data_IF_967967648963
#
_entry.id   IF_967967648963
#
_cell.length_a   1.000
_cell.length_b   1.000
_cell.length_c   1.000
_cell.angle_alpha   90.00
_cell.angle_beta   90.00
_cell.angle_gamma   90.00
#
_symmetry.space_group_name_H-M   'P 1'
#
loop_
_entity.id
_entity.type
_entity.pdbx_description
1 polymer ?
#
# COMPACT_ATOMS: atom_id res chain seq x y z
N UNK A 1 -21.62 46.76 6.93
CA UNK A 1 -21.46 45.93 5.81
C UNK A 1 -21.63 45.96 4.89
N UNK A 2 -21.43 46.06 3.73
CA UNK A 2 -21.22 46.30 2.18
C UNK A 2 -21.45 44.79 1.77
N UNK A 3 -22.18 44.65 0.53
CA UNK A 3 -22.28 42.96 -0.18
C UNK A 3 -22.21 43.40 -1.56
N UNK A 4 -21.48 43.28 -2.48
CA UNK A 4 -21.05 43.01 -4.22
C UNK A 4 -21.24 41.61 -4.39
N UNK A 5 -22.10 41.65 -5.07
CA UNK A 5 -22.35 40.34 -6.05
C UNK A 5 -22.07 40.60 -7.45
N UNK A 6 -21.94 39.44 -8.10
CA UNK A 6 -22.00 39.67 -9.65
C UNK A 6 -23.27 39.36 -10.02
N UNK A 7 -23.70 40.26 -11.15
CA UNK A 7 -25.08 40.99 -11.71
C UNK A 7 -25.52 39.15 -12.24
N UNK A 8 -24.79 38.34 -12.55
CA UNK A 8 -24.78 37.27 -13.02
C UNK A 8 -24.30 35.94 -12.46
N UNK A 9 -24.92 34.85 -11.75
CA UNK A 9 -24.89 33.70 -11.79
C UNK A 9 -23.81 32.71 -12.68
N UNK A 10 -23.31 32.53 -12.11
CA UNK A 10 -22.68 31.03 -12.92
C UNK A 10 -22.84 29.82 -12.95
N UNK A 11 -24.40 29.33 -14.08
CA UNK A 11 -24.08 27.88 -14.66
C UNK A 11 -23.41 27.07 -15.61
N UNK A 12 -22.80 25.90 -14.81
CA UNK A 12 -21.74 25.60 -15.53
C UNK A 12 -22.19 23.55 -14.95
N UNK A 13 -22.65 23.28 -15.70
CA UNK A 13 -22.95 21.57 -16.10
C UNK A 13 -24.00 21.17 -14.15
N UNK A 14 -24.40 21.96 -14.18
CA UNK A 14 -26.08 21.97 -13.16
C UNK A 14 -25.37 22.13 -12.09
N UNK A 15 -24.05 23.06 -11.89
CA UNK A 15 -23.42 23.72 -11.04
C UNK A 15 -24.21 25.00 -10.63
N UNK A 16 -24.47 25.84 -9.72
CA UNK A 16 -25.06 27.33 -9.68
C UNK A 16 -23.85 27.75 -8.75
N UNK A 17 -22.86 28.47 -9.10
CA UNK A 17 -21.91 29.50 -8.20
C UNK A 17 -22.30 30.89 -8.52
N UNK A 18 -21.73 31.63 -7.25
CA UNK A 18 -21.83 33.04 -7.38
C UNK A 18 -20.69 33.76 -6.50
N UNK A 19 -20.12 34.61 -6.84
CA UNK A 19 -18.73 34.83 -6.22
C UNK A 19 -19.76 36.41 -5.47
N UNK A 20 -19.08 36.42 -4.56
CA UNK A 20 -19.66 37.69 -3.08
C UNK A 20 -18.43 38.55 -3.08
N UNK A 21 -18.64 39.71 -2.60
CA UNK A 21 -17.59 40.55 -1.49
C UNK A 21 -18.18 40.96 -0.68
N UNK A 22 -17.71 40.91 0.68
CA UNK A 22 -18.02 41.15 2.28
C UNK A 22 -17.08 42.59 2.45
N UNK A 23 -17.23 43.50 2.46
CA UNK A 23 -16.64 44.84 3.06
C UNK A 23 -17.32 45.37 4.41
N UNK A 24 -16.64 45.31 5.69
CA UNK A 24 -16.64 46.67 6.69
C UNK A 24 -16.54 47.77 6.47
N UNK A 25 -17.28 48.74 6.18
CA UNK A 25 -16.59 50.37 5.67
C UNK A 25 -16.24 51.33 6.92
N UNK A 26 -16.41 50.34 8.30
CA UNK A 26 -15.98 51.18 9.53
C UNK A 26 -14.39 50.64 9.78
N UNK A 27 -13.97 49.16 9.13
CA UNK A 27 -12.69 48.91 9.58
C UNK A 27 -12.02 48.75 8.35
N UNK A 28 -12.75 48.81 7.18
CA UNK A 28 -12.24 48.28 5.96
C UNK A 28 -11.70 46.76 5.59
N UNK A 29 -12.37 46.12 6.58
CA UNK A 29 -12.00 44.65 6.58
C UNK A 29 -12.71 44.08 5.76
N UNK A 30 -12.43 43.09 5.14
CA UNK A 30 -13.41 42.16 3.70
C UNK A 30 -13.31 40.62 3.47
N UNK A 31 -13.71 40.02 2.89
CA UNK A 31 -13.75 38.61 2.81
C UNK A 31 -14.70 38.46 1.33
N UNK A 32 -14.29 37.74 0.49
CA UNK A 32 -14.45 36.97 -0.42
C UNK A 32 -14.92 35.92 -0.38
N UNK A 33 -16.62 35.84 -1.08
CA UNK A 33 -16.95 34.13 -0.41
C UNK A 33 -17.67 33.81 -1.95
N UNK A 34 -17.78 32.53 -2.38
CA UNK A 34 -18.24 31.84 -3.03
C UNK A 34 -19.28 30.84 -2.91
N UNK A 35 -20.54 31.15 -2.92
CA UNK A 35 -21.61 30.36 -3.05
C UNK A 35 -21.36 29.37 -3.70
N UNK A 36 -21.81 28.17 -3.84
CA UNK A 36 -22.04 26.81 -4.61
C UNK A 36 -21.52 25.75 -3.97
N UNK A 37 -21.51 25.82 -2.79
CA UNK A 37 -20.98 24.67 -2.18
C UNK A 37 -20.90 23.22 -2.56
N UNK A 38 -20.69 22.26 -3.52
CA UNK A 38 -21.05 20.75 -3.19
C UNK A 38 -20.39 20.68 -2.24
N UNK A 39 -21.26 19.94 -1.43
CA UNK A 39 -21.20 18.76 -0.37
C UNK A 39 -19.82 17.69 -0.57
N UNK A 40 -19.24 17.95 -0.29
CA UNK A 40 -18.08 16.46 -0.43
C UNK A 40 -18.68 15.08 -0.28
N UNK A 41 -19.23 14.39 -1.83
CA UNK A 41 -19.79 13.35 -1.85
C UNK A 41 -19.36 12.07 -0.50
N UNK A 42 -20.97 11.71 0.20
CA UNK A 42 -20.10 10.39 0.65
C UNK A 42 -20.57 9.17 -0.18
N UNK A 43 -19.60 8.57 -1.08
CA UNK A 43 -19.55 7.71 -1.85
C UNK A 43 -19.85 6.48 -0.81
N UNK A 44 -21.76 6.42 -0.10
CA UNK A 44 -21.86 4.92 0.35
C UNK A 44 -22.06 3.84 -0.76
N UNK A 45 -20.89 2.80 -0.74
CA UNK A 45 -21.79 1.88 -1.23
C UNK A 45 -20.39 0.98 -0.84
N UNK A 46 -20.72 -0.47 -1.22
CA UNK A 46 -20.62 -1.74 -0.33
C UNK A 46 -18.74 -1.79 -1.27
N UNK A 47 -18.31 -1.20 -2.48
CA UNK A 47 -17.76 -1.51 -3.25
C UNK A 47 -16.97 -0.11 -3.03
N UNK A 48 -17.03 0.61 -2.70
CA UNK A 48 -16.07 1.90 -2.05
C UNK A 48 -15.46 1.54 -0.43
N UNK A 49 -15.89 0.34 0.18
CA UNK A 49 -15.88 0.28 1.11
C UNK A 49 -15.05 -0.79 1.24
N UNK A 50 -15.33 -1.99 0.18
CA UNK A 50 -14.13 -3.09 -0.33
C UNK A 50 -12.53 -2.33 -0.93
N UNK A 51 -12.53 -1.33 -1.77
CA UNK A 51 -11.63 -0.51 -2.04
C UNK A 51 -11.21 -0.01 -1.01
N UNK A 52 -11.84 0.50 0.06
CA UNK A 52 -10.96 1.19 1.09
C UNK A 52 -10.40 0.32 1.93
N UNK A 53 -10.93 -0.71 2.12
CA UNK A 53 -10.10 -1.62 2.53
C UNK A 53 -9.24 -3.10 2.52
N UNK A 54 -9.21 -2.77 0.40
CA UNK A 54 -7.93 -3.11 -0.27
C UNK A 54 -6.64 -2.19 0.00
N UNK A 55 -7.12 -0.96 0.10
CA UNK A 55 -5.89 0.19 0.15
C UNK A 55 -5.07 -0.05 0.89
N UNK A 56 -6.14 -0.14 2.19
CA UNK A 56 -5.22 -0.41 3.49
C UNK A 56 -4.58 -1.45 4.18
N UNK A 57 -4.66 -2.48 3.39
CA UNK A 57 -3.69 -3.86 3.37
C UNK A 57 -2.31 -3.60 3.06
N UNK A 58 -1.75 -3.70 4.78
CA UNK A 58 -0.15 -4.08 4.36
C UNK A 58 0.45 -5.10 2.95
N UNK A 59 -0.09 -4.91 2.25
CA UNK A 59 0.29 -5.68 1.30
C UNK A 59 2.29 -6.08 1.18
N UNK A 60 3.17 -5.67 1.82
CA UNK A 60 4.24 -6.22 2.21
C UNK A 60 4.40 -7.01 3.70
N UNK A 61 3.22 -6.95 4.31
CA UNK A 61 3.30 -7.80 4.87
C UNK A 61 2.52 -9.14 4.77
N UNK A 62 1.67 -9.20 3.67
CA UNK A 62 0.93 -10.21 2.90
C UNK A 62 2.09 -10.63 2.15
N UNK A 63 3.08 -9.92 1.37
CA UNK A 63 4.30 -10.43 0.66
C UNK A 63 5.32 -11.17 1.31
N UNK A 64 5.86 -10.60 2.95
CA UNK A 64 6.57 -11.70 3.73
C UNK A 64 6.37 -12.50 4.32
N UNK A 65 4.65 -12.86 4.55
CA UNK A 65 3.84 -14.15 4.64
C UNK A 65 3.82 -14.90 4.04
N UNK A 66 3.39 -14.67 2.35
CA UNK A 66 3.41 -15.70 1.08
C UNK A 66 4.31 -15.94 0.66
N UNK A 67 5.93 -15.14 1.05
CA UNK A 67 7.46 -15.62 0.64
C UNK A 67 7.85 -16.99 1.67
N UNK A 68 7.45 -16.37 2.85
CA UNK A 68 7.95 -17.80 4.02
C UNK A 68 7.30 -19.11 3.48
N UNK A 69 6.01 -18.97 3.20
CA UNK A 69 5.33 -20.42 3.07
C UNK A 69 5.66 -20.83 1.68
N UNK A 70 5.97 -19.91 0.64
CA UNK A 70 7.21 -20.55 -0.61
C UNK A 70 8.22 -20.67 -0.59
N UNK A 71 9.47 -20.58 0.40
CA UNK A 71 10.19 -20.81 0.32
C UNK A 71 10.38 -21.89 1.39
N UNK A 72 9.48 -22.41 2.00
CA UNK A 72 8.98 -23.27 3.35
C UNK A 72 9.05 -24.32 2.20
N UNK A 73 8.24 -24.88 1.55
CA UNK A 73 7.75 -25.69 0.07
C UNK A 73 8.73 -26.05 -0.87
N UNK A 74 9.16 -24.83 -1.38
CA UNK A 74 10.28 -24.99 -2.17
C UNK A 74 11.77 -25.79 -1.44
N UNK A 75 12.12 -25.46 0.11
CA UNK A 75 12.80 -26.47 0.45
C UNK A 75 12.58 -28.06 0.78
N UNK A 76 11.49 -28.16 1.09
CA UNK A 76 10.81 -29.52 1.28
C UNK A 76 10.93 -30.23 -0.53
N UNK A 77 10.39 -29.21 -1.24
CA UNK A 77 11.03 -29.63 -2.85
C UNK A 77 11.98 -30.50 -2.93
N UNK A 78 13.26 -29.47 -2.59
CA UNK A 78 14.46 -29.68 -2.62
C UNK A 78 15.06 -30.44 -1.65
N UNK A 79 14.52 -31.23 -0.69
CA UNK A 79 15.43 -32.13 0.40
C UNK A 79 14.49 -33.33 0.17
N UNK A 80 13.25 -33.29 -0.83
CA UNK A 80 12.82 -34.89 -1.51
C UNK A 80 13.51 -35.21 -2.82
N UNK A 81 13.60 -34.25 -3.36
CA UNK A 81 14.14 -34.41 -4.55
C UNK A 81 15.80 -34.44 -4.51
N UNK A 82 16.65 -34.10 -3.48
CA UNK A 82 18.06 -34.61 -3.30
C UNK A 82 17.93 -36.17 -2.34
N UNK A 83 16.89 -35.98 -1.87
CA UNK A 83 16.73 -37.10 -0.98
C UNK A 83 17.03 -38.45 -1.96
N UNK A 84 15.97 -38.73 -3.11
CA UNK A 84 15.43 -39.26 -4.10
C UNK A 84 16.84 -39.27 -5.07
N UNK A 85 17.32 -38.59 -5.57
CA UNK A 85 18.77 -38.65 -6.17
C UNK A 85 19.71 -39.22 -5.62
N UNK A 86 20.12 -39.46 -4.40
CA UNK A 86 21.46 -39.88 -3.37
C UNK A 86 21.00 -41.34 -3.22
N UNK A 87 19.41 -41.25 -3.11
CA UNK A 87 18.52 -42.78 -2.94
C UNK A 87 19.34 -43.76 -4.24
N UNK A 88 19.24 -43.12 -5.58
CA UNK A 88 18.94 -43.83 -6.98
C UNK A 88 20.25 -44.02 -7.45
N UNK A 89 21.34 -42.76 -6.56
CA UNK A 89 22.55 -43.13 -7.32
C UNK A 89 23.44 -43.83 -6.42
N UNK A 90 22.89 -44.32 -5.67
CA UNK A 90 23.95 -45.30 -4.59
C UNK A 90 24.28 -44.31 -3.48
N UNK A 91 24.45 -43.08 -2.84
CA UNK A 91 24.19 -42.63 -2.04
C UNK A 91 23.72 -42.62 -0.82
N UNK A 92 24.07 -43.53 0.12
CA UNK A 92 23.56 -43.65 1.68
C UNK A 92 22.81 -42.68 2.08
N UNK A 93 21.33 -43.00 2.31
CA UNK A 93 20.26 -42.24 3.35
C UNK A 93 20.90 -41.86 4.16
N UNK A 94 21.33 -42.45 4.69
CA UNK A 94 22.61 -41.89 5.87
C UNK A 94 23.46 -40.57 6.13
N UNK A 95 23.46 -40.05 4.70
CA UNK A 95 24.42 -39.21 4.15
C UNK A 95 23.55 -37.94 3.50
N UNK A 96 22.38 -38.41 2.58
CA UNK A 96 21.70 -37.77 2.04
C UNK A 96 20.76 -36.86 3.02
N UNK A 97 19.87 -37.13 3.85
CA UNK A 97 19.10 -36.53 4.83
C UNK A 97 19.51 -35.63 5.72
N UNK A 98 20.75 -35.39 6.39
CA UNK A 98 21.62 -34.35 6.68
C UNK A 98 22.25 -33.28 5.94
N UNK A 99 22.14 -34.05 4.44
CA UNK A 99 22.81 -32.49 4.07
C UNK A 99 21.27 -31.93 3.35
N UNK A 100 19.99 -32.57 2.79
CA UNK A 100 18.53 -31.88 2.33
C UNK A 100 18.16 -31.00 3.57
N UNK A 101 19.00 -31.41 4.91
CA UNK A 101 18.15 -30.69 6.59
C UNK A 101 19.02 -29.58 6.58
N UNK A 102 20.31 -29.55 6.17
CA UNK A 102 21.22 -28.50 6.24
C UNK A 102 21.01 -27.63 5.32
N UNK A 103 20.73 -27.78 3.89
CA UNK A 103 20.20 -27.15 2.94
C UNK A 103 18.82 -26.68 3.10
N UNK A 104 18.12 -26.84 3.71
CA UNK A 104 16.33 -26.27 3.80
C UNK A 104 17.08 -25.59 4.99
N UNK A 105 17.70 -25.89 6.23
CA UNK A 105 17.58 -24.94 7.52
C UNK A 105 19.11 -23.41 6.99
N UNK A 106 19.68 -23.88 5.78
CA UNK A 106 20.38 -22.33 5.37
C UNK A 106 19.23 -21.64 4.13
N UNK A 107 18.76 -22.28 4.02
CA UNK A 107 17.50 -21.70 2.56
C UNK A 107 16.44 -20.67 3.68
N UNK A 108 16.19 -21.43 4.69
CA UNK A 108 15.05 -20.47 5.71
C UNK A 108 15.74 -19.63 6.72
N UNK A 109 16.87 -19.66 6.76
CA UNK A 109 17.72 -18.76 7.70
C UNK A 109 18.02 -17.47 6.92
N UNK A 110 18.44 -17.79 5.57
CA UNK A 110 18.91 -16.17 4.71
C UNK A 110 17.47 -15.84 4.08
N UNK A 111 16.30 -16.80 4.48
CA UNK A 111 15.02 -15.95 4.02
C UNK A 111 14.16 -14.83 5.26
N UNK A 112 14.70 -15.84 6.50
CA UNK A 112 14.47 -15.34 7.50
C UNK A 112 15.56 -13.71 7.62
N UNK A 113 16.98 -13.40 7.71
CA UNK A 113 17.32 -12.80 7.57
C UNK A 113 16.72 -11.48 6.41
N UNK A 114 16.39 -11.77 4.85
CA UNK A 114 15.69 -10.89 4.18
C UNK A 114 14.64 -10.42 4.59
N UNK A 115 13.67 -11.24 5.32
CA UNK A 115 12.68 -10.63 6.04
C UNK A 115 13.07 -9.76 6.89
N UNK A 116 14.41 -9.75 7.52
CA UNK A 116 14.47 -8.58 8.36
C UNK A 116 15.09 -7.22 7.85
N UNK A 117 15.40 -7.30 6.77
CA UNK A 117 15.79 -5.92 6.05
C UNK A 117 14.30 -5.66 5.30
N UNK A 118 13.19 -5.86 5.59
CA UNK A 118 11.91 -5.66 5.04
C UNK A 118 11.17 -3.84 5.63
N UNK A 119 12.28 -3.94 6.93
CA UNK A 119 11.80 -2.09 7.21
C UNK A 119 13.00 -0.81 6.87
N UNK A 120 14.28 -1.32 5.99
CA UNK A 120 14.64 -0.63 5.64
C UNK A 120 14.34 -0.61 4.39
N UNK A 121 14.01 -1.69 3.53
CA UNK A 121 13.50 -1.50 2.74
C UNK A 121 12.01 -0.44 2.83
N UNK A 122 11.22 -0.62 3.75
CA UNK A 122 9.89 0.46 3.89
C UNK A 122 10.60 1.97 4.27
N UNK A 123 11.59 2.13 4.72
CA UNK A 123 12.54 3.66 5.11
C UNK A 123 13.05 3.89 3.07
N UNK A 124 13.83 3.45 2.46
CA UNK A 124 13.89 3.64 1.48
C UNK A 124 12.51 4.05 0.47
N UNK A 125 11.70 3.44 0.04
CA UNK A 125 10.52 3.61 -0.39
C UNK A 125 9.54 4.81 0.17
N UNK A 126 9.94 4.60 1.27
CA UNK A 126 8.74 6.15 1.95
C UNK A 126 9.67 7.14 1.56
N UNK A 127 10.73 7.46 1.70
CA UNK A 127 11.82 8.18 1.43
C UNK A 127 11.76 8.84 -0.34
N UNK A 128 11.75 7.50 -1.21
CA UNK A 128 11.28 7.95 -2.34
C UNK A 128 10.38 8.95 -2.54
N UNK A 129 8.83 8.35 -2.26
CA UNK A 129 7.84 8.79 -2.33
C UNK A 129 7.50 10.54 -2.10
N UNK A 130 7.96 10.50 -0.83
CA UNK A 130 8.11 11.92 0.02
C UNK A 130 8.81 13.31 -1.36
N UNK A 131 9.71 12.79 -1.99
CA UNK A 131 10.56 13.42 -2.84
C UNK A 131 10.03 13.94 -4.35
N UNK A 132 8.54 13.28 -4.80
CA UNK A 132 8.13 13.44 -5.82
C UNK A 132 6.44 13.69 -5.26
N UNK A 133 5.84 14.34 -4.16
CA UNK A 133 5.06 14.77 -4.33
C UNK A 133 4.87 16.21 -3.70
#
# INVERSE_FOLDING_TARGET
>A
KVVTAHEARINFHGWIGEGYTVIDPNTGAGAYMIAGGSNGGVLISPLVDLFSWLQNIDWWKVYDYASFFYTLLGAVIIAIGLTIFLTTTGVAVAVALPVAIVTAAFIGAAHLMLSMLSPVRRIIQGVIVYRYS
#
